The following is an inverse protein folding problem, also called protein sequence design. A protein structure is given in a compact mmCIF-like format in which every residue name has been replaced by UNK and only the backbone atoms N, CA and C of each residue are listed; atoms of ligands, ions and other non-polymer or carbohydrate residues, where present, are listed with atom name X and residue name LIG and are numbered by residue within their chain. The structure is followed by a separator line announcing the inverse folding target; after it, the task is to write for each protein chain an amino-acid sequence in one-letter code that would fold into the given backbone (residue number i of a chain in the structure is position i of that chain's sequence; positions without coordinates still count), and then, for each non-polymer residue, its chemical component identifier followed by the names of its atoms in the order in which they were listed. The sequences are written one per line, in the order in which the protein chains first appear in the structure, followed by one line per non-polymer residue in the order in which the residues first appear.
data_IF_890867974842
#
_entry.id   IF_890867974842
#
_cell.length_a   1.000
_cell.length_b   1.000
_cell.length_c   1.000
_cell.angle_alpha   90.00
_cell.angle_beta   90.00
_cell.angle_gamma   90.00
#
_symmetry.space_group_name_H-M   'P 1'
#
loop_
_entity.id
_entity.type
_entity.pdbx_description
1 polymer ?
#
# COMPACT_ATOMS: atom_id res chain seq x y z
N UNK A 1 12.16 -19.78 -23.49
CA UNK A 1 11.65 -18.61 -24.04
C UNK A 1 12.63 -17.59 -23.77
N UNK A 2 13.12 -16.42 -25.07
CA UNK A 2 14.11 -16.02 -24.98
C UNK A 2 13.55 -14.27 -24.28
N UNK A 3 14.32 -14.11 -23.40
CA UNK A 3 14.52 -12.87 -22.51
C UNK A 3 15.37 -11.92 -23.63
N UNK A 4 14.65 -10.96 -24.49
CA UNK A 4 15.70 -9.82 -25.09
C UNK A 4 15.78 -8.92 -24.20
N UNK A 5 16.75 -8.95 -24.00
CA UNK A 5 17.47 -7.88 -23.07
C UNK A 5 16.72 -6.49 -23.91
N UNK A 6 15.45 -5.61 -23.58
CA UNK A 6 15.24 -4.66 -23.48
C UNK A 6 16.05 -3.48 -23.71
N UNK A 7 16.80 -3.02 -25.14
CA UNK A 7 17.59 -1.61 -25.79
C UNK A 7 16.35 -0.96 -25.34
N UNK A 8 17.03 0.36 -24.58
CA UNK A 8 17.06 1.85 -23.83
C UNK A 8 15.99 2.40 -24.76
N UNK A 9 14.56 1.89 -24.95
CA UNK A 9 13.46 2.49 -25.76
C UNK A 9 12.80 3.63 -24.06
N UNK A 10 12.84 4.82 -24.51
CA UNK A 10 12.34 5.14 -23.75
C UNK A 10 10.79 5.30 -23.55
N UNK A 11 9.92 4.25 -22.33
CA UNK A 11 8.98 3.71 -21.97
C UNK A 11 8.13 4.34 -20.73
N UNK A 12 6.82 4.59 -21.00
CA UNK A 12 5.89 4.91 -19.78
C UNK A 12 6.20 4.36 -18.18
N UNK A 13 6.61 4.87 -17.62
CA UNK A 13 7.00 4.22 -16.04
C UNK A 13 5.80 3.26 -15.67
N UNK A 14 6.38 2.22 -15.52
CA UNK A 14 5.44 0.86 -14.99
C UNK A 14 4.97 0.68 -13.97
N UNK A 15 4.87 2.20 -12.36
CA UNK A 15 4.57 2.31 -11.45
C UNK A 15 3.08 2.43 -11.45
N UNK A 16 2.18 1.84 -10.61
CA UNK A 16 1.08 1.65 -10.77
C UNK A 16 0.22 3.10 -10.86
N UNK A 17 0.79 3.87 -9.68
CA UNK A 17 0.40 5.24 -9.22
C UNK A 17 1.37 6.35 -10.22
N UNK A 18 2.20 5.90 -11.02
CA UNK A 18 2.67 7.16 -11.60
C UNK A 18 1.88 8.26 -11.94
N UNK A 19 1.85 9.52 -11.89
CA UNK A 19 1.32 10.68 -12.30
C UNK A 19 1.99 11.95 -12.26
N UNK A 20 3.30 11.55 -12.49
CA UNK A 20 4.00 12.81 -12.31
C UNK A 20 4.36 14.04 -13.81
N UNK A 21 3.85 13.37 -14.44
CA UNK A 21 3.59 14.23 -15.99
C UNK A 21 2.41 14.80 -16.38
N UNK A 22 2.01 15.58 -15.61
CA UNK A 22 0.82 16.42 -15.96
C UNK A 22 -0.18 15.30 -15.49
N UNK A 23 -0.55 14.47 -14.54
CA UNK A 23 -1.25 13.29 -14.09
C UNK A 23 -0.72 12.39 -14.59
N UNK A 24 -0.05 12.14 -15.53
CA UNK A 24 -0.15 11.27 -16.40
C UNK A 24 1.12 10.08 -15.90
N UNK A 25 1.84 9.17 -16.71
CA UNK A 25 3.32 8.35 -16.26
C UNK A 25 4.35 8.99 -16.90
N UNK A 26 5.42 9.22 -16.32
CA UNK A 26 6.47 9.97 -16.89
C UNK A 26 7.58 9.46 -17.89
N UNK A 27 7.43 9.27 -18.58
CA UNK A 27 8.73 8.71 -19.92
C UNK A 27 10.15 8.59 -19.22
N UNK A 28 10.64 6.95 -19.21
CA UNK A 28 11.59 6.20 -18.51
C UNK A 28 12.31 5.40 -19.15
N UNK A 29 13.88 5.13 -19.29
CA UNK A 29 14.31 3.90 -19.83
C UNK A 29 14.62 2.58 -19.10
N UNK A 30 14.37 3.26 -17.74
CA UNK A 30 14.56 2.38 -16.54
C UNK A 30 13.51 1.52 -15.96
N UNK A 31 12.00 1.32 -16.83
CA UNK A 31 11.03 0.64 -16.80
C UNK A 31 10.43 1.31 -15.87
N UNK A 32 10.91 2.02 -14.53
CA UNK A 32 10.05 3.36 -13.33
C UNK A 32 11.14 4.25 -13.31
N UNK A 33 10.69 5.06 -13.11
CA UNK A 33 11.35 6.33 -13.22
C UNK A 33 11.21 6.56 -11.82
N UNK A 34 13.16 7.21 -11.78
CA UNK A 34 13.63 7.71 -10.09
C UNK A 34 12.62 7.70 -9.10
N UNK A 35 11.79 9.01 -9.26
CA UNK A 35 10.80 9.28 -8.22
C UNK A 35 9.95 8.06 -7.63
N UNK A 36 9.57 6.90 -8.62
CA UNK A 36 8.77 5.69 -8.72
C UNK A 36 9.55 5.01 -8.02
N UNK A 37 11.13 4.60 -8.37
CA UNK A 37 11.78 3.64 -7.69
C UNK A 37 12.24 3.68 -6.05
N UNK A 38 12.60 5.39 -5.87
CA UNK A 38 12.15 6.02 -4.22
C UNK A 38 10.67 5.29 -3.68
N UNK A 39 9.55 5.52 -4.14
CA UNK A 39 8.48 5.01 -3.34
C UNK A 39 8.36 3.66 -3.48
N UNK A 40 9.34 2.86 -4.20
CA UNK A 40 9.13 1.26 -4.37
C UNK A 40 10.04 0.68 -3.15
N UNK A 41 11.20 1.41 -3.05
CA UNK A 41 12.35 1.66 -1.69
C UNK A 41 11.53 1.71 -0.75
N UNK A 42 10.72 2.91 0.18
CA UNK A 42 9.63 3.14 0.60
C UNK A 42 8.65 2.35 1.50
N UNK A 43 8.02 1.73 -0.41
CA UNK A 43 6.83 0.92 0.14
C UNK A 43 7.84 -0.73 0.55
N UNK A 44 8.77 -1.00 0.33
CA UNK A 44 9.39 -2.05 0.83
C UNK A 44 9.44 -1.90 2.31
N UNK A 45 10.32 -0.97 2.64
CA UNK A 45 10.13 -0.56 4.10
C UNK A 45 9.07 -0.71 4.98
N UNK A 46 8.09 -0.32 4.29
CA UNK A 46 6.83 0.17 5.07
C UNK A 46 6.37 -1.43 5.57
N UNK A 47 6.15 -2.39 4.09
CA UNK A 47 5.89 -3.74 4.39
C UNK A 47 6.50 -4.60 5.53
N UNK A 48 8.00 -4.81 5.67
CA UNK A 48 8.73 -5.31 6.29
C UNK A 48 8.67 -4.37 7.96
N UNK A 49 8.33 -3.52 7.95
CA UNK A 49 8.32 -2.56 9.32
C UNK A 49 6.73 -2.91 9.79
N UNK A 50 5.58 -3.27 8.56
CA UNK A 50 4.57 -3.98 9.13
C UNK A 50 4.65 -5.33 9.73
N UNK A 51 5.14 -6.19 9.13
CA UNK A 51 5.51 -7.54 9.57
C UNK A 51 6.26 -7.42 10.87
N UNK A 52 7.55 -6.26 10.93
CA UNK A 52 8.38 -6.47 12.35
C UNK A 52 6.88 -5.58 13.30
N UNK A 53 6.03 -4.90 13.30
CA UNK A 53 4.68 -4.30 14.40
C UNK A 53 4.33 -5.50 14.57
N UNK A 54 3.42 -6.64 13.61
CA UNK A 54 2.63 -7.77 13.91
C UNK A 54 3.47 -8.35 14.53
N UNK A 55 5.29 -8.77 14.61
CA UNK A 55 5.52 -9.71 15.62
C UNK A 55 5.89 -8.95 16.72
N UNK A 56 5.37 -7.90 17.13
CA UNK A 56 5.49 -7.51 18.30
C UNK A 56 4.05 -8.05 19.54
N UNK A 57 2.75 -8.06 18.43
CA UNK A 57 1.69 -8.46 19.31
C UNK A 57 1.76 -9.71 20.09
N UNK A 58 0.65 -10.01 21.06
CA UNK A 58 0.61 -10.94 21.39
C UNK A 58 0.34 -12.14 20.66
N UNK A 59 1.33 -13.27 20.96
CA UNK A 59 0.79 -14.32 20.69
C UNK A 59 -0.06 -14.94 20.95
N UNK A 60 -0.69 -16.12 20.00
CA UNK A 60 -2.21 -16.64 20.62
C UNK A 60 -1.51 -17.20 21.90
N UNK A 61 -2.53 -17.82 22.68
CA UNK A 61 -2.31 -18.60 23.83
C UNK A 61 -3.19 -19.98 23.08
N UNK A 62 -1.72 -20.61 22.97
CA UNK A 62 -1.54 -22.13 22.88
C UNK A 62 -2.26 -22.70 23.99
N UNK A 63 -3.37 -22.66 24.45
CA UNK A 63 -3.78 -22.91 25.64
C UNK A 63 -5.29 -23.94 25.52
N UNK A 64 -5.58 -24.94 25.66
CA UNK A 64 -6.61 -26.28 25.86
C UNK A 64 -7.82 -26.18 25.16
N UNK A 65 -7.73 -27.24 24.64
CA UNK A 65 -8.88 -27.92 23.63
C UNK A 65 -10.13 -27.79 25.00
N UNK A 66 -10.84 -26.86 25.25
CA UNK A 66 -12.15 -26.82 25.52
C UNK A 66 -13.22 -26.87 24.50
N UNK A 67 -13.60 -27.54 24.72
CA UNK A 67 -14.98 -28.31 23.85
C UNK A 67 -15.97 -26.45 24.17
N UNK A 68 -16.49 -26.32 23.14
CA UNK A 68 -17.54 -24.91 23.51
C UNK A 68 -17.87 -24.85 22.31
N UNK A 69 -19.44 -24.28 22.17
CA UNK A 69 -20.47 -23.99 20.96
C UNK A 69 -19.76 -23.44 19.96
N UNK A 70 -20.51 -23.43 18.82
CA UNK A 70 -20.51 -23.15 17.06
C UNK A 70 -20.79 -21.72 17.27
N UNK A 71 -19.70 -20.36 18.18
CA UNK A 71 -19.87 -19.20 18.32
C UNK A 71 -19.14 -18.95 16.73
N UNK A 72 -19.74 -17.75 16.25
CA UNK A 72 -19.22 -17.22 14.48
C UNK A 72 -17.83 -17.06 14.88
N UNK A 73 -17.07 -17.95 14.52
CA UNK A 73 -15.51 -17.21 14.62
C UNK A 73 -15.04 -15.85 14.20
N UNK A 74 -15.36 -14.77 15.04
CA UNK A 74 -14.67 -13.66 14.31
C UNK A 74 -12.88 -14.44 15.01
N UNK A 75 -12.05 -14.56 13.95
CA UNK A 75 -10.89 -14.99 14.47
C UNK A 75 -9.78 -14.23 15.47
N UNK A 76 -9.44 -14.72 16.06
CA UNK A 76 -8.22 -14.18 17.31
C UNK A 76 -7.70 -13.26 16.77
N UNK A 77 -7.02 -11.73 17.07
CA UNK A 77 -6.45 -11.13 16.71
C UNK A 77 -5.26 -11.59 16.60
N UNK A 78 -4.72 -12.48 17.35
CA UNK A 78 -3.45 -13.47 17.17
C UNK A 78 -3.59 -13.82 15.77
N UNK A 79 -4.39 -14.63 15.47
CA UNK A 79 -4.84 -15.85 14.15
C UNK A 79 -3.97 -14.87 13.10
N UNK A 80 -5.17 -13.75 13.37
CA UNK A 80 -5.11 -12.47 11.96
C UNK A 80 -3.76 -12.15 12.01
N UNK A 81 -2.95 -11.97 12.89
CA UNK A 81 -1.61 -10.91 12.79
C UNK A 81 -0.50 -12.48 12.71
N UNK A 82 -0.60 -13.60 12.90
CA UNK A 82 0.46 -14.68 12.60
C UNK A 82 -0.13 -15.24 10.98
N UNK A 83 -1.10 -14.70 10.34
CA UNK A 83 -1.79 -15.16 9.20
C UNK A 83 -1.55 -13.92 8.18
N UNK A 84 -0.94 -12.71 9.21
CA UNK A 84 -0.89 -11.95 7.91
C UNK A 84 1.26 -11.42 8.17
N UNK A 85 1.45 -11.72 9.05
CA UNK A 85 3.21 -11.92 9.03
C UNK A 85 3.12 -13.51 7.57
N UNK A 86 2.61 -14.34 7.67
CA UNK A 86 2.76 -15.45 6.50
C UNK A 86 2.90 -14.63 5.07
N UNK A 87 2.07 -13.82 5.14
CA UNK A 87 1.58 -13.28 3.90
C UNK A 87 2.95 -12.70 3.73
N UNK A 88 2.94 -12.00 4.14
CA UNK A 88 4.23 -10.41 3.73
C UNK A 88 5.64 -11.34 4.07
N UNK A 89 5.74 -12.56 4.75
CA UNK A 89 6.58 -12.86 4.27
C UNK A 89 6.84 -13.94 2.93
N UNK A 90 5.78 -14.49 2.36
CA UNK A 90 5.32 -15.02 0.87
C UNK A 90 6.01 -13.98 0.43
N UNK A 91 4.72 -12.95 0.41
CA UNK A 91 5.43 -11.98 -1.04
C UNK A 91 6.35 -11.12 -0.97
N UNK A 92 7.50 -11.26 0.08
CA UNK A 92 8.79 -10.71 0.07
C UNK A 92 9.83 -11.66 -0.53
N UNK A 93 9.50 -13.53 -0.05
CA UNK A 93 10.23 -14.03 -0.44
C UNK A 93 10.32 -14.34 -1.96
N UNK A 94 9.02 -14.31 -2.49
CA UNK A 94 8.30 -14.33 -4.18
C UNK A 94 9.42 -13.49 -4.54
N UNK A 95 9.24 -11.79 -4.58
CA UNK A 95 10.13 -10.85 -4.89
C UNK A 95 11.25 -11.29 -5.33
N UNK A 96 11.70 -11.84 -3.83
CA UNK A 96 13.41 -11.99 -3.87
C UNK A 96 13.70 -13.15 -4.68
N UNK A 97 13.04 -14.38 -4.73
CA UNK A 97 13.53 -15.84 -5.40
C UNK A 97 13.19 -15.14 -6.94
N UNK A 98 12.16 -14.07 -7.77
CA UNK A 98 11.79 -14.27 -8.81
C UNK A 98 13.14 -13.05 -8.74
N UNK A 99 13.01 -12.12 -8.61
CA UNK A 99 14.30 -11.49 -8.30
C UNK A 99 15.75 -11.99 -8.96
N UNK A 100 15.90 -12.90 -8.03
CA UNK A 100 17.09 -13.37 -7.74
C UNK A 100 17.21 -14.27 -9.21
N UNK A 101 15.80 -15.28 -9.28
CA UNK A 101 16.03 -15.66 -10.86
C UNK A 101 16.42 -15.25 -11.70
N UNK A 102 15.99 -14.10 -12.18
CA UNK A 102 16.05 -13.01 -13.27
C UNK A 102 17.18 -12.56 -13.14
N UNK A 103 17.91 -12.17 -12.38
CA UNK A 103 19.56 -11.96 -12.16
C UNK A 103 20.35 -13.27 -11.97
N UNK A 104 20.25 -13.93 -11.76
CA UNK A 104 20.86 -15.53 -11.98
C UNK A 104 20.90 -16.03 -13.18
N UNK A 105 20.17 -15.84 -14.14
CA UNK A 105 20.15 -15.93 -15.50
C UNK A 105 21.19 -15.28 -16.12
N UNK A 106 21.96 -14.41 -15.14
CA UNK A 106 23.23 -13.24 -15.59
C UNK A 106 24.78 -14.03 -14.58
N UNK A 107 24.18 -15.00 -14.12
CA UNK A 107 25.43 -15.55 -13.30
C UNK A 107 25.59 -15.63 -12.03
N UNK A 108 24.16 -15.36 -11.27
CA UNK A 108 24.06 -15.29 -9.77
C UNK A 108 23.58 -16.82 -9.57
N UNK A 109 24.21 -16.99 -8.38
CA UNK A 109 23.67 -18.48 -7.54
C UNK A 109 22.37 -18.39 -6.74
N UNK A 110 21.07 -18.50 -7.14
CA UNK A 110 19.51 -18.37 -6.17
C UNK A 110 19.79 -18.78 -4.72
N UNK A 111 18.88 -18.02 -3.87
CA UNK A 111 19.45 -18.01 -2.66
C UNK A 111 18.49 -19.59 -2.11
N UNK A 112 19.43 -20.52 -1.55
CA UNK A 112 19.59 -22.05 -1.13
C UNK A 112 17.56 -21.98 -0.62
N UNK A 113 17.13 -22.76 -0.52
CA UNK A 113 15.86 -24.05 -0.16
C UNK A 113 15.68 -23.52 1.10
N UNK A 114 16.43 -23.46 2.17
CA UNK A 114 16.21 -23.33 3.59
C UNK A 114 16.71 -22.28 3.94
N UNK A 115 15.76 -21.63 4.70
CA UNK A 115 15.86 -20.68 5.43
C UNK A 115 15.77 -21.18 6.69
N UNK A 116 16.17 -20.87 8.03
CA UNK A 116 15.85 -21.80 9.14
C UNK A 116 14.67 -21.31 9.92
N UNK A 117 14.23 -19.80 9.83
CA UNK A 117 13.17 -19.31 9.92
C UNK A 117 12.36 -18.39 8.93
N UNK A 118 11.11 -18.14 9.20
CA UNK A 118 10.50 -17.15 8.80
C UNK A 118 11.15 -15.46 8.64
N UNK A 119 11.15 -15.35 10.05
CA UNK A 119 12.10 -14.31 10.49
C UNK A 119 13.81 -13.77 9.18
N UNK A 120 14.78 -15.41 9.50
CA UNK A 120 15.90 -15.15 8.36
C UNK A 120 15.26 -15.33 6.77
N UNK A 121 14.12 -15.34 6.92
CA UNK A 121 13.83 -15.17 5.25
C UNK A 121 13.37 -13.60 4.65
N UNK A 122 12.79 -13.26 5.68
CA UNK A 122 12.17 -11.69 5.90
C UNK A 122 14.05 -10.88 5.84
N UNK A 123 14.68 -11.10 6.52
CA UNK A 123 15.71 -10.39 6.88
C UNK A 123 16.90 -10.40 5.76
N UNK A 124 16.36 -11.79 5.04
CA UNK A 124 17.63 -12.20 3.74
C UNK A 124 16.51 -11.14 2.25
N UNK A 125 15.42 -11.61 2.27
CA UNK A 125 14.53 -10.79 1.10
C UNK A 125 14.96 -9.25 1.56
N UNK A 126 14.32 -8.88 2.29
CA UNK A 126 14.91 -7.21 2.52
C UNK A 126 16.02 -6.69 1.95
N UNK A 127 17.35 -7.36 2.67
CA UNK A 127 18.54 -7.31 2.46
C UNK A 127 19.04 -7.13 0.98
N UNK A 128 18.16 -7.86 0.38
CA UNK A 128 18.79 -8.75 -1.13
C UNK A 128 17.83 -7.24 -1.89
N UNK A 129 16.61 -7.28 -1.78
CA UNK A 129 15.45 -6.35 -2.19
C UNK A 129 16.10 -5.03 -2.43
N UNK A 130 16.53 -4.61 -1.05
CA UNK A 130 16.51 -2.94 -0.91
C UNK A 130 17.79 -2.44 -1.67
N UNK A 131 18.59 -3.38 -1.67
CA UNK A 131 20.34 -2.95 -2.06
C UNK A 131 20.07 -2.77 -3.91
N UNK A 132 18.64 -3.64 -4.43
CA UNK A 132 18.68 -3.87 -5.86
C UNK A 132 17.22 -3.54 -6.84
N UNK A 133 16.98 -1.81 -5.62
CA UNK A 133 15.81 -1.45 -6.15
C UNK A 133 15.57 -1.00 -7.95
N UNK A 134 16.35 -0.65 -8.08
CA UNK A 134 16.77 -0.45 -9.59
C UNK A 134 16.83 -1.68 -10.55
N UNK A 135 17.21 -3.02 -10.28
CA UNK A 135 16.88 -4.01 -11.04
C UNK A 135 15.53 -4.48 -10.56
N UNK A 136 15.22 -4.53 -9.54
CA UNK A 136 13.55 -5.23 -9.04
C UNK A 136 12.77 -3.77 -10.25
N UNK A 137 12.78 -2.72 -10.23
CA UNK A 137 11.98 -1.60 -10.99
C UNK A 137 12.20 -2.29 -12.51
N UNK A 138 12.66 -2.76 -12.86
CA UNK A 138 13.30 -2.98 -14.40
C UNK A 138 12.49 -4.34 -14.83
N UNK A 139 11.66 -5.09 -13.69
CA UNK A 139 11.20 -6.02 -13.95
C UNK A 139 9.55 -6.19 -14.56
N UNK A 140 8.74 -6.90 -15.46
CA UNK A 140 7.68 -6.95 -16.04
C UNK A 140 6.98 -7.18 -15.31
N UNK A 141 7.21 -8.27 -14.26
CA UNK A 141 6.26 -8.39 -12.88
C UNK A 141 6.54 -7.36 -11.62
N UNK A 142 7.36 -6.63 -11.72
CA UNK A 142 7.50 -6.39 -10.44
C UNK A 142 5.99 -5.00 -9.98
N UNK A 143 5.28 -4.20 -11.26
CA UNK A 143 4.12 -3.73 -10.60
C UNK A 143 2.98 -4.25 -10.11
N UNK A 144 2.86 -5.68 -10.02
CA UNK A 144 1.78 -6.74 -9.33
C UNK A 144 2.25 -6.79 -7.70
N UNK A 145 3.88 -6.61 -7.99
CA UNK A 145 4.93 -7.21 -6.56
C UNK A 145 4.16 -5.64 -5.71
N UNK A 146 4.49 -4.80 -6.08
CA UNK A 146 4.37 -3.32 -6.09
C UNK A 146 2.93 -2.87 -5.22
N UNK A 147 1.85 -3.44 -6.32
CA UNK A 147 0.47 -3.69 -5.69
C UNK A 147 -0.03 -4.28 -4.25
N UNK A 148 0.69 -5.80 -4.63
CA UNK A 148 1.00 -5.94 -3.28
C UNK A 148 1.38 -5.73 -2.29
N UNK A 149 2.21 -5.24 -2.23
CA UNK A 149 2.84 -4.63 -1.15
C UNK A 149 2.01 -3.46 -0.47
N UNK A 150 1.42 -2.74 -1.22
CA UNK A 150 0.26 -1.61 -0.84
C UNK A 150 -0.87 -2.04 -1.12
N UNK A 151 -1.30 -3.26 -0.90
CA UNK A 151 -1.99 -3.96 -0.39
C UNK A 151 -2.11 -4.54 0.75
N UNK A 152 -0.92 -5.33 1.05
CA UNK A 152 -0.65 -5.71 2.53
C UNK A 152 -0.27 -4.56 3.65
N UNK A 153 0.45 -3.38 3.18
CA UNK A 153 -0.35 -2.52 3.98
C UNK A 153 -1.19 -1.82 4.15
N UNK A 154 -2.03 -1.54 3.42
CA UNK A 154 -3.35 -1.08 3.48
C UNK A 154 -4.14 -1.81 4.41
N UNK A 155 -3.87 -3.46 4.42
CA UNK A 155 -4.50 -4.50 5.80
C UNK A 155 -4.63 -4.26 6.51
N UNK A 156 -2.76 -4.43 6.70
CA UNK A 156 -2.02 -4.05 8.70
C UNK A 156 -2.58 -2.57 9.15
N UNK A 157 -2.35 -1.81 8.40
CA UNK A 157 -3.13 0.09 8.74
C UNK A 157 -4.63 -0.43 8.68
N UNK A 158 -6.08 -0.89 8.31
CA UNK A 158 -7.14 -0.71 8.21
C UNK A 158 -6.91 -1.84 9.45
N UNK A 159 -6.77 -2.64 10.08
CA UNK A 159 -7.01 -3.90 11.43
C UNK A 159 -6.49 -3.10 12.49
N UNK A 160 -5.01 -2.58 12.09
CA UNK A 160 -4.39 -1.83 13.86
C UNK A 160 -5.06 -0.53 13.74
N UNK A 161 -6.44 0.07 13.35
CA UNK A 161 -6.54 1.15 13.61
C UNK A 161 -5.88 2.75 13.07
N UNK A 162 -4.72 2.14 12.06
CA UNK A 162 -3.81 3.19 11.57
C UNK A 162 -3.97 3.67 10.24
N UNK A 163 -5.61 3.49 9.83
CA UNK A 163 -5.53 4.50 8.67
C UNK A 163 -6.26 5.68 9.14
N UNK A 164 -6.17 6.47 8.72
CA UNK A 164 -6.98 7.72 9.37
C UNK A 164 -8.47 7.86 8.83
N UNK A 165 -9.37 8.02 9.61
CA UNK A 165 -10.43 7.93 9.60
C UNK A 165 -10.99 8.71 8.14
N UNK A 166 -11.83 8.36 6.94
CA UNK A 166 -12.29 9.19 6.03
C UNK A 166 -13.39 9.13 5.82
N UNK A 167 -14.54 10.03 5.82
CA UNK A 167 -15.76 10.22 5.98
C UNK A 167 -15.95 11.14 4.31
N UNK A 168 -16.72 9.93 3.61
CA UNK A 168 -16.75 10.54 2.24
C UNK A 168 -18.38 11.47 2.56
N UNK A 169 -18.49 12.51 2.13
CA UNK A 169 -19.46 13.64 2.30
C UNK A 169 -20.42 13.37 1.06
N UNK A 170 -21.83 13.49 1.28
CA UNK A 170 -22.88 13.33 0.19
C UNK A 170 -22.86 14.69 -0.51
N UNK A 171 -21.91 15.83 -0.36
CA UNK A 171 -22.49 17.38 -0.64
C UNK A 171 -21.60 17.26 -2.08
N UNK A 172 -21.71 17.99 -2.79
CA UNK A 172 -20.69 18.43 -4.02
C UNK A 172 -19.48 20.00 -3.13
N UNK A 173 -18.70 19.38 -4.26
CA UNK A 173 -17.24 20.48 -3.74
C UNK A 173 -17.67 22.27 -3.99
N UNK A 174 -17.62 22.79 -3.30
CA UNK A 174 -18.04 24.05 -3.68
C UNK A 174 -17.07 25.07 -4.83
N UNK A 175 -16.18 24.44 -4.99
CA UNK A 175 -15.44 24.87 -6.42
C UNK A 175 -15.39 24.38 -7.56
N UNK A 176 -16.04 23.00 -7.82
CA UNK A 176 -16.09 21.98 -8.46
C UNK A 176 -17.32 21.15 -9.07
N UNK A 177 -17.80 21.50 -8.06
CA UNK A 177 -19.47 20.63 -8.06
C UNK A 177 -18.98 19.17 -7.84
N UNK A 178 -18.11 18.40 -7.95
CA UNK A 178 -18.37 17.20 -7.88
C UNK A 178 -18.47 16.31 -6.56
N UNK A 179 -19.24 15.38 -6.52
CA UNK A 179 -19.28 14.62 -5.19
C UNK A 179 -18.29 13.97 -4.49
N UNK A 180 -17.02 14.36 -4.57
CA UNK A 180 -15.53 13.33 -4.27
C UNK A 180 -15.14 14.03 -3.01
N UNK A 181 -16.23 15.11 -2.04
CA UNK A 181 -15.69 15.78 -1.00
C UNK A 181 -15.09 14.45 0.26
N UNK A 182 -14.59 14.02 1.18
CA UNK A 182 -13.85 13.75 1.84
C UNK A 182 -13.25 14.18 3.21
N UNK A 183 -13.71 14.25 4.43
CA UNK A 183 -13.05 14.25 5.56
C UNK A 183 -12.59 13.32 6.06
N UNK A 184 -11.37 14.30 6.70
CA UNK A 184 -10.31 13.44 7.33
C UNK A 184 -10.09 14.06 8.49
N UNK A 185 -10.00 12.92 9.48
CA UNK A 185 -9.42 12.84 10.59
C UNK A 185 -8.34 12.92 11.73
N UNK A 186 -7.23 13.42 11.94
CA UNK A 186 -6.67 13.22 12.23
C UNK A 186 -6.44 13.99 14.14
N UNK A 187 -4.85 14.13 14.91
CA UNK A 187 -4.73 13.88 15.89
C UNK A 187 -4.40 15.33 15.70
N UNK A 188 -5.48 16.29 16.16
CA UNK A 188 -4.88 18.52 15.95
C UNK A 188 -5.27 18.21 14.99
N UNK A 189 -5.92 17.58 13.50
CA UNK A 189 -6.26 18.27 11.89
C UNK A 189 -7.35 17.09 11.69
N UNK A 190 -8.27 18.45 11.36
CA UNK A 190 -9.40 18.09 10.47
C UNK A 190 -9.94 19.18 9.46
N UNK A 191 -10.02 18.15 8.08
CA UNK A 191 -10.43 19.24 7.29
C UNK A 191 -11.04 17.84 6.02
N UNK A 192 -11.69 18.61 5.02
CA UNK A 192 -12.45 18.26 3.78
C UNK A 192 -11.36 18.33 3.01
N UNK A 193 -11.30 17.25 1.42
CA UNK A 193 -10.70 17.53 0.95
C UNK A 193 -11.46 17.07 -0.51
N UNK A 194 -11.27 17.59 -1.61
CA UNK A 194 -11.81 17.12 -2.94
C UNK A 194 -11.21 16.57 -3.84
N UNK A 195 -11.68 15.02 -4.12
CA UNK A 195 -11.31 14.29 -4.58
C UNK A 195 -10.51 14.69 -6.06
N UNK A 196 -11.68 15.52 -6.58
CA UNK A 196 -11.47 15.97 -7.82
C UNK A 196 -10.18 17.27 -8.56
N UNK A 197 -11.02 18.28 -7.71
CA UNK A 197 -10.24 19.41 -7.71
C UNK A 197 -9.19 19.93 -6.73
N UNK A 198 -8.63 19.45 -5.34
CA UNK A 198 -8.06 18.85 -4.66
C UNK A 198 -8.21 20.43 -3.07
N UNK A 199 -9.39 21.31 -3.49
CA UNK A 199 -10.03 22.24 -2.51
C UNK A 199 -9.71 21.83 -1.26
N UNK A 200 -9.49 22.46 -0.35
CA UNK A 200 -9.20 21.97 1.38
C UNK A 200 -9.78 22.93 2.14
N UNK A 201 -11.35 22.49 2.80
CA UNK A 201 -11.67 23.21 3.74
C UNK A 201 -11.20 22.67 4.93
N UNK A 202 -10.64 23.83 5.72
CA UNK A 202 -10.03 22.87 7.26
C UNK A 202 -11.30 23.40 8.11
N UNK A 203 -10.77 22.88 9.53
CA UNK A 203 -11.93 23.02 10.40
C UNK A 203 -12.33 23.97 10.77
N UNK A 204 -11.41 25.35 11.21
CA UNK A 204 -12.11 26.71 10.77
C UNK A 204 -13.03 27.24 9.80
N UNK A 205 -13.25 26.72 9.27
CA UNK A 205 -13.89 26.80 7.93
C UNK A 205 -15.33 26.12 7.90
N UNK A 206 -15.70 25.49 8.87
CA UNK A 206 -16.97 24.45 8.73
C UNK A 206 -18.00 24.83 9.44
N UNK A 207 -18.05 26.20 9.92
CA UNK A 207 -19.54 26.58 10.40
C UNK A 207 -19.94 27.51 9.23
N UNK A 208 -18.88 27.99 8.44
CA UNK A 208 -19.52 28.69 7.08
C UNK A 208 -19.90 27.83 6.06
N UNK A 209 -19.08 26.56 5.99
CA UNK A 209 -19.33 25.89 4.80
C UNK A 209 -20.55 24.83 4.90
N UNK A 210 -20.68 24.65 6.39
CA UNK A 210 -22.17 24.30 6.94
C UNK A 210 -23.22 24.67 6.48
N UNK A 211 -23.47 26.53 6.63
CA UNK A 211 -24.11 26.94 6.32
C UNK A 211 -24.92 27.01 4.39
N UNK A 212 -23.59 27.00 3.80
CA UNK A 212 -23.91 27.11 2.52
C UNK A 212 -24.29 25.79 1.71
N UNK A 213 -23.77 24.48 2.52
CA UNK A 213 -24.68 23.37 2.10
C UNK A 213 -26.23 22.87 3.02
N UNK A 214 -26.31 23.95 3.89
CA UNK A 214 -28.04 23.88 4.36
C UNK A 214 -28.83 24.89 3.51
N UNK A 215 -27.96 25.96 3.08
CA UNK A 215 -29.19 27.00 2.09
C UNK A 215 -28.96 26.25 0.81
N UNK A 216 -28.06 25.30 0.54
CA UNK A 216 -28.28 24.55 -1.33
C UNK A 216 -29.76 23.62 -1.01
N UNK A 217 -29.30 22.91 0.21
CA UNK A 217 -30.29 22.04 0.27
C UNK A 217 -31.86 22.28 0.59
N UNK A 218 -32.11 23.35 1.53
CA UNK A 218 -33.32 24.28 1.48
C UNK A 218 -33.29 24.93 -0.18
N UNK A 219 -32.82 25.48 -0.78
CA UNK A 219 -33.08 25.92 -2.46
C UNK A 219 -33.68 24.70 -3.18
N UNK A 220 -32.73 23.60 -3.14
CA UNK A 220 -33.14 22.51 -3.71
C UNK A 220 -34.50 21.66 -3.28
N UNK A 221 -34.87 22.26 -2.20
CA UNK A 221 -36.32 21.62 -1.56
C UNK A 221 -37.55 22.79 -1.94
N UNK A 222 -37.27 23.93 -2.61
CA UNK A 222 -37.92 24.84 -2.82
C UNK A 222 -38.36 24.85 -4.41
N UNK A 223 -37.47 23.83 -5.17
CA UNK A 223 -37.86 24.23 -6.72
C UNK A 223 -38.18 22.61 -6.81
#
# INVERSE_FOLDING_TARGET
MTTTAKGSAIEMCAHPDCKRDNGKPTHTPDGMCQGCQRRVASALERVVLDWVQLHQLPAPNKGDKMRGAKVKDYGHPAEWASDMMTQIATCLRAAHDNLASSVAEQGHKPPGEGYPSERAAVVSAHTYLATRIDKLCRQDWAPDIIAEWHGLHSKVRSQLGLTRPRIALPTPCPDCDMRTLTRYIDVQRDWIECGNCQTQIRSEHYPLWTRMVLEELVTEAHS
#
